data_IF_357771249879
#
_entry.id   IF_357771249879
#
_cell.length_a   1.000
_cell.length_b   1.000
_cell.length_c   1.000
_cell.angle_alpha   90.00
_cell.angle_beta   90.00
_cell.angle_gamma   90.00
#
_symmetry.space_group_name_H-M   'P 1'
#
loop_
_entity.id
_entity.type
_entity.pdbx_description
1 polymer ?
#
# COMPACT_ATOMS: atom_id res chain seq x y z
N UNK A 1 28.19 19.94 -26.99
CA UNK A 1 27.23 18.84 -26.45
C UNK A 1 27.28 18.34 -24.64
N UNK A 2 27.81 18.09 -24.46
CA UNK A 2 27.59 18.26 -22.60
C UNK A 2 26.66 18.71 -21.90
N UNK A 3 27.03 20.09 -21.82
CA UNK A 3 26.58 21.21 -21.26
C UNK A 3 24.83 21.68 -21.98
N UNK A 4 24.91 21.43 -23.31
CA UNK A 4 23.73 21.74 -24.05
C UNK A 4 22.56 19.83 -23.80
N UNK A 5 23.23 19.23 -23.66
CA UNK A 5 22.09 18.00 -23.25
C UNK A 5 22.12 17.83 -21.76
N UNK A 6 22.75 18.03 -21.15
CA UNK A 6 22.09 18.79 -19.57
C UNK A 6 21.43 19.62 -19.22
N UNK A 7 21.63 20.85 -20.28
CA UNK A 7 20.43 21.85 -20.13
C UNK A 7 19.33 21.06 -20.91
N UNK A 8 19.15 20.46 -22.05
CA UNK A 8 17.67 19.61 -22.52
C UNK A 8 17.05 18.84 -21.74
N UNK A 9 18.27 17.84 -20.86
CA UNK A 9 17.71 17.05 -20.09
C UNK A 9 17.01 17.60 -19.17
N UNK A 10 17.22 18.68 -18.25
CA UNK A 10 16.78 19.49 -17.22
C UNK A 10 15.52 20.54 -18.07
N UNK A 11 15.24 21.00 -19.17
CA UNK A 11 14.50 21.38 -19.68
C UNK A 11 12.97 20.39 -19.90
N UNK A 12 13.07 18.91 -20.29
CA UNK A 12 12.45 18.25 -20.21
C UNK A 12 12.28 17.60 -18.46
N UNK A 13 12.85 17.56 -17.85
CA UNK A 13 12.57 17.21 -16.24
C UNK A 13 11.11 18.39 -15.93
N UNK A 14 11.83 19.58 -16.07
CA UNK A 14 10.38 20.80 -15.79
C UNK A 14 9.40 20.64 -16.62
N UNK A 15 9.61 20.55 -17.66
CA UNK A 15 8.22 20.23 -18.91
C UNK A 15 7.10 18.92 -17.57
N UNK A 16 7.98 17.65 -17.52
CA UNK A 16 7.36 16.31 -17.12
C UNK A 16 6.60 16.62 -15.75
N UNK A 17 7.66 17.52 -14.57
CA UNK A 17 6.97 17.67 -13.49
C UNK A 17 6.06 19.03 -13.59
N UNK A 18 6.21 19.94 -14.47
CA UNK A 18 4.92 20.93 -15.02
C UNK A 18 3.91 20.26 -15.48
N UNK A 19 3.53 19.22 -16.63
CA UNK A 19 2.75 18.43 -16.72
C UNK A 19 2.14 17.50 -15.44
N UNK A 20 2.58 16.98 -14.83
CA UNK A 20 2.01 15.95 -13.69
C UNK A 20 1.48 16.99 -12.20
N UNK A 21 2.00 18.18 -11.82
CA UNK A 21 1.95 18.65 -10.68
C UNK A 21 1.02 19.80 -11.23
N UNK A 22 0.53 20.24 -12.71
CA UNK A 22 -0.59 20.99 -13.12
C UNK A 22 -1.85 20.41 -13.32
N UNK A 23 -1.73 19.15 -14.12
CA UNK A 23 -2.86 18.75 -14.70
C UNK A 23 -3.68 17.35 -13.47
N UNK A 24 -4.97 17.96 -12.67
CA UNK A 24 -5.73 17.31 -12.25
C UNK A 24 -6.21 15.95 -12.94
N UNK A 25 -6.68 15.15 -12.13
CA UNK A 25 -6.66 13.42 -12.74
C UNK A 25 -7.71 13.70 -13.69
N UNK A 26 -9.10 14.44 -14.39
CA UNK A 26 -9.52 14.50 -15.10
C UNK A 26 -8.58 14.57 -16.57
N UNK A 27 -7.75 16.03 -16.52
CA UNK A 27 -6.90 16.24 -17.54
C UNK A 27 -6.25 15.10 -17.85
N UNK A 28 -5.28 14.45 -17.12
CA UNK A 28 -5.17 12.94 -16.94
C UNK A 28 -5.78 11.68 -17.85
N UNK A 29 -6.88 11.47 -17.39
CA UNK A 29 -8.05 10.82 -18.13
C UNK A 29 -8.04 11.22 -19.16
N UNK A 30 -8.46 12.82 -19.71
CA UNK A 30 -8.48 12.67 -20.96
C UNK A 30 -7.04 12.67 -21.97
N UNK A 31 -5.94 13.17 -21.25
CA UNK A 31 -5.14 12.25 -22.36
C UNK A 31 -4.74 10.99 -22.40
N UNK A 32 -5.32 9.96 -21.49
CA UNK A 32 -5.48 8.69 -21.68
C UNK A 32 -6.25 8.15 -22.43
N UNK A 33 -7.21 9.05 -22.56
CA UNK A 33 -8.54 8.51 -23.54
C UNK A 33 -8.08 9.09 -25.01
N UNK A 34 -7.06 10.54 -25.10
CA UNK A 34 -6.93 10.05 -26.31
C UNK A 34 -5.52 9.05 -27.00
N UNK A 35 -4.65 9.19 -25.96
CA UNK A 35 -3.73 8.08 -26.18
C UNK A 35 -4.07 7.01 -26.68
N UNK A 36 -5.79 6.42 -26.22
CA UNK A 36 -6.02 4.75 -26.53
C UNK A 36 -6.92 4.95 -27.62
N UNK A 37 -7.27 5.89 -28.70
CA UNK A 37 -7.65 6.18 -29.73
C UNK A 37 -6.02 6.38 -30.80
N UNK A 38 -5.70 6.34 -30.28
CA UNK A 38 -3.87 6.38 -30.83
C UNK A 38 -3.34 5.14 -31.28
N UNK A 39 -3.32 4.03 -30.01
CA UNK A 39 -2.80 2.81 -29.65
C UNK A 39 -3.69 1.74 -29.78
N UNK A 40 -4.97 1.93 -29.57
CA UNK A 40 -5.66 0.64 -30.10
C UNK A 40 -5.99 0.77 -31.76
N UNK A 41 -5.35 0.03 -32.45
CA UNK A 41 -5.61 -0.64 -33.59
C UNK A 41 -6.49 -1.84 -33.55
N UNK A 42 -7.46 -1.80 -34.19
CA UNK A 42 -8.32 -2.82 -34.91
C UNK A 42 -7.12 -4.10 -35.18
N UNK A 43 -6.16 -3.78 -35.93
CA UNK A 43 -5.49 -4.99 -37.00
C UNK A 43 -3.95 -5.62 -36.23
N UNK A 44 -3.82 -4.92 -34.73
CA UNK A 44 -2.48 -5.10 -33.91
C UNK A 44 -3.18 -5.12 -32.65
N UNK A 45 -4.37 -5.33 -32.04
CA UNK A 45 -4.49 -4.98 -30.62
C UNK A 45 -3.37 -5.54 -29.58
N UNK A 46 -3.73 -5.11 -28.30
CA UNK A 46 -2.63 -5.70 -27.24
C UNK A 46 -3.46 -6.67 -26.89
N UNK A 47 -2.75 -7.82 -26.53
CA UNK A 47 -2.79 -9.27 -25.90
C UNK A 47 -1.82 -9.80 -25.16
N UNK A 48 -2.57 -10.81 -24.29
CA UNK A 48 -1.57 -11.60 -23.91
C UNK A 48 -0.30 -12.43 -23.73
N UNK A 49 -0.12 -12.40 -25.64
CA UNK A 49 0.77 -13.10 -26.74
C UNK A 49 1.33 -12.03 -27.05
N UNK A 50 0.57 -10.68 -27.67
CA UNK A 50 1.32 -9.93 -28.27
C UNK A 50 1.25 -8.36 -27.99
N UNK A 51 2.29 -7.79 -27.42
CA UNK A 51 2.04 -6.24 -26.96
C UNK A 51 2.67 -5.22 -28.07
N UNK A 52 1.86 -4.17 -28.69
CA UNK A 52 2.58 -3.66 -29.91
C UNK A 52 4.02 -2.84 -29.52
N UNK A 53 5.19 -2.37 -30.08
CA UNK A 53 5.96 -1.73 -29.41
C UNK A 53 6.09 -0.44 -29.34
N UNK A 54 5.23 0.40 -29.89
CA UNK A 54 5.04 1.43 -29.00
C UNK A 54 4.05 1.45 -28.00
N UNK A 55 3.45 0.52 -27.60
CA UNK A 55 3.26 0.45 -25.85
C UNK A 55 4.28 -0.44 -25.09
N UNK A 56 5.22 -1.25 -25.56
CA UNK A 56 6.45 -1.57 -25.20
C UNK A 56 7.61 -1.09 -24.29
N UNK A 57 7.80 -0.04 -25.14
CA UNK A 57 9.46 0.93 -25.60
C UNK A 57 8.57 1.85 -24.82
N UNK A 58 9.53 3.01 -23.56
CA UNK A 58 9.21 4.48 -24.00
C UNK A 58 9.96 5.05 -24.90
N UNK A 59 9.70 6.80 -24.55
CA UNK A 59 9.86 7.56 -25.46
C UNK A 59 11.62 7.80 -25.91
N UNK A 60 12.15 7.08 -24.51
CA UNK A 60 13.70 7.34 -24.63
C UNK A 60 14.62 6.08 -25.37
N UNK A 61 13.38 5.19 -25.81
CA UNK A 61 13.82 3.74 -26.28
C UNK A 61 14.13 2.70 -24.86
N UNK A 62 13.59 2.78 -23.92
CA UNK A 62 13.91 2.21 -23.06
C UNK A 62 12.76 1.24 -22.75
N UNK A 63 12.94 -0.18 -22.51
CA UNK A 63 11.79 -1.20 -22.23
C UNK A 63 11.11 -0.38 -21.10
N UNK A 64 9.62 -0.52 -21.36
CA UNK A 64 8.66 -0.64 -20.16
C UNK A 64 7.93 -1.85 -20.03
N UNK A 65 8.40 -2.39 -20.91
CA UNK A 65 7.67 -4.57 -20.70
C UNK A 65 8.68 -5.44 -21.00
N UNK A 66 9.01 -5.34 -19.44
CA UNK A 66 10.19 -6.08 -18.98
C UNK A 66 10.03 -7.88 -18.83
N UNK A 67 8.62 -8.42 -18.85
CA UNK A 67 8.18 -9.77 -19.09
C UNK A 67 6.93 -9.48 -20.11
N UNK A 68 6.54 -10.71 -21.15
CA UNK A 68 6.18 -10.92 -21.95
C UNK A 68 5.67 -12.32 -21.80
N UNK A 69 5.10 -13.22 -21.43
CA UNK A 69 4.66 -14.01 -21.08
C UNK A 69 3.26 -14.92 -20.32
N UNK A 70 2.22 -15.72 -21.20
CA UNK A 70 1.03 -15.96 -21.75
C UNK A 70 0.01 -15.48 -20.56
N UNK A 71 0.85 -15.99 -19.12
CA UNK A 71 0.10 -15.66 -17.83
C UNK A 71 0.72 -14.62 -17.03
N UNK A 72 1.75 -14.11 -17.38
CA UNK A 72 2.50 -13.22 -16.72
C UNK A 72 3.11 -12.21 -17.31
N UNK A 73 2.79 -10.82 -17.45
CA UNK A 73 3.41 -9.49 -18.36
C UNK A 73 3.84 -9.05 -16.58
N UNK A 74 5.18 -8.26 -16.26
CA UNK A 74 5.98 -7.58 -15.96
C UNK A 74 6.22 -6.11 -16.04
N UNK A 75 5.46 -5.08 -15.97
CA UNK A 75 5.79 -3.47 -15.83
C UNK A 75 6.26 -2.69 -15.27
N UNK A 76 7.96 -2.00 -15.50
CA UNK A 76 8.44 -1.11 -15.03
C UNK A 76 8.95 -0.52 -16.14
N UNK A 77 9.69 0.88 -15.29
CA UNK A 77 10.32 1.35 -15.75
C UNK A 77 11.92 1.19 -15.23
N UNK A 78 13.08 1.11 -15.65
CA UNK A 78 14.29 0.88 -15.11
C UNK A 78 15.02 2.18 -14.62
N UNK A 79 14.77 3.32 -15.25
CA UNK A 79 15.33 4.15 -14.99
C UNK A 79 14.77 4.95 -13.20
N UNK A 80 13.34 4.73 -13.45
CA UNK A 80 12.24 5.34 -11.65
C UNK A 80 12.79 4.17 -11.02
N UNK A 81 13.05 2.61 -11.04
CA UNK A 81 13.17 2.50 -10.15
C UNK A 81 14.95 2.89 -9.76
N UNK A 82 15.58 2.52 -10.61
CA UNK A 82 17.43 3.30 -10.07
C UNK A 82 17.20 4.42 -9.29
N UNK A 83 16.66 5.40 -9.81
CA UNK A 83 16.41 6.99 -9.36
C UNK A 83 16.06 6.84 -7.81
N UNK A 84 14.69 6.27 -7.77
CA UNK A 84 14.30 6.16 -6.59
C UNK A 84 15.29 5.33 -5.13
N UNK A 85 16.10 4.84 -6.10
CA UNK A 85 17.32 3.81 -5.36
C UNK A 85 18.49 4.73 -4.71
N UNK A 86 18.81 5.36 -5.74
CA UNK A 86 19.44 6.75 -5.42
C UNK A 86 19.55 7.52 -4.24
N UNK A 87 17.65 7.86 -4.45
CA UNK A 87 17.73 8.90 -3.74
C UNK A 87 16.41 8.41 -2.31
N UNK A 88 17.29 7.34 -2.16
CA UNK A 88 17.15 6.57 -0.47
C UNK A 88 15.71 6.02 -0.27
N UNK A 89 15.52 5.00 -0.91
CA UNK A 89 14.33 4.04 -1.33
C UNK A 89 14.31 3.46 0.33
N UNK A 90 13.44 3.85 0.81
CA UNK A 90 13.54 3.49 2.43
C UNK A 90 12.50 1.89 2.04
N UNK A 91 11.88 1.69 1.31
CA UNK A 91 11.19 0.20 0.37
C UNK A 91 9.55 0.40 -0.09
N UNK A 92 9.67 -0.42 -0.90
CA UNK A 92 8.33 -0.39 -2.10
C UNK A 92 7.14 -0.67 -2.22
N UNK A 93 5.54 0.04 -2.08
CA UNK A 93 4.58 -0.61 -1.61
C UNK A 93 3.90 -1.63 -2.55
N UNK A 94 3.30 -2.53 -2.14
CA UNK A 94 2.62 -3.60 -3.35
C UNK A 94 1.59 -4.28 -2.82
N UNK A 95 0.95 -4.86 -3.64
CA UNK A 95 -0.89 -5.21 -3.11
C UNK A 95 -1.50 -5.63 -4.45
N UNK A 96 -2.00 -6.63 -4.70
CA UNK A 96 -2.94 -7.35 -5.71
C UNK A 96 -4.31 -7.12 -5.73
N UNK A 97 -4.91 -6.84 -6.87
CA UNK A 97 -5.84 -5.86 -6.84
C UNK A 97 -7.23 -6.88 -8.43
N UNK A 98 -8.08 -7.64 -7.91
CA UNK A 98 -8.83 -8.24 -8.97
C UNK A 98 -9.53 -7.50 -9.65
N UNK A 99 -9.80 -6.60 -9.58
CA UNK A 99 -10.72 -5.62 -10.55
C UNK A 99 -10.18 -4.92 -11.43
N UNK A 100 -8.82 -4.31 -11.72
CA UNK A 100 -8.52 -4.08 -12.62
C UNK A 100 -7.41 -5.13 -14.17
N UNK A 101 -7.87 -6.45 -13.75
CA UNK A 101 -7.17 -7.15 -14.90
C UNK A 101 -7.76 -6.86 -15.70
N UNK A 102 -6.95 -7.35 -17.37
CA UNK A 102 -7.70 -6.99 -18.42
C UNK A 102 -8.73 -8.09 -19.35
N UNK A 103 -10.07 -7.47 -19.74
CA UNK A 103 -10.64 -8.04 -19.79
C UNK A 103 -10.87 -9.61 -20.63
N UNK A 104 -9.60 -9.25 -21.84
CA UNK A 104 -9.06 -10.86 -21.93
C UNK A 104 -9.21 -12.21 -20.78
N UNK A 105 -8.61 -12.00 -19.59
CA UNK A 105 -8.35 -12.40 -18.91
C UNK A 105 -10.06 -13.04 -18.20
N UNK A 106 -10.75 -13.00 -18.32
CA UNK A 106 -12.33 -13.34 -18.23
C UNK A 106 -12.32 -13.46 -16.31
N UNK A 107 -12.18 -13.20 -15.37
CA UNK A 107 -12.10 -12.53 -14.49
C UNK A 107 -11.30 -13.75 -13.59
N UNK A 108 -9.98 -14.42 -14.18
CA UNK A 108 -9.02 -15.52 -13.93
C UNK A 108 -7.81 -14.88 -13.26
N UNK A 109 -7.41 -13.47 -14.41
CA UNK A 109 -6.20 -12.71 -13.61
C UNK A 109 -5.94 -12.25 -12.29
N UNK A 110 -5.02 -11.50 -11.96
CA UNK A 110 -5.11 -10.09 -10.92
C UNK A 110 -3.54 -8.81 -11.20
N UNK A 111 -4.14 -7.84 -11.06
CA UNK A 111 -3.39 -6.67 -11.18
C UNK A 111 -2.38 -6.46 -10.36
N UNK A 112 -1.19 -7.34 -9.95
CA UNK A 112 -0.47 -6.81 -9.16
C UNK A 112 0.55 -5.56 -9.42
N UNK A 113 1.09 -4.66 -8.46
CA UNK A 113 1.57 -3.47 -7.93
C UNK A 113 2.09 -3.20 -6.90
N UNK A 114 3.16 -2.79 -7.64
CA UNK A 114 4.86 -2.74 -6.92
C UNK A 114 5.17 -1.06 -6.84
N UNK A 115 5.46 -0.42 -5.89
CA UNK A 115 5.09 0.97 -5.70
C UNK A 115 6.87 1.34 -5.17
N UNK A 116 7.72 1.94 -5.49
CA UNK A 116 8.82 2.62 -5.34
C UNK A 116 8.54 3.62 -4.28
N UNK A 117 8.06 3.80 -3.25
CA UNK A 117 7.65 4.99 -2.22
C UNK A 117 9.04 4.33 -1.18
N UNK A 118 9.79 5.43 -0.59
CA UNK A 118 10.50 5.26 0.05
C UNK A 118 9.41 4.82 1.95
N UNK A 119 8.69 3.48 1.11
CA UNK A 119 8.18 2.60 2.59
C UNK A 119 6.49 2.72 2.07
N UNK A 120 6.07 1.09 1.63
CA UNK A 120 7.10 -0.18 1.69
C UNK A 120 5.93 -1.32 1.26
N UNK A 121 6.27 -2.81 0.57
CA UNK A 121 5.73 -3.49 0.09
C UNK A 121 6.59 -5.11 -1.06
N UNK A 122 5.62 -5.79 -1.88
CA UNK A 122 6.28 -6.95 -2.23
C UNK A 122 5.48 -7.73 -3.43
N UNK A 123 4.43 -7.56 -4.35
CA UNK A 123 3.97 -8.47 -5.06
C UNK A 123 4.55 -8.92 -6.83
N UNK A 124 3.65 -9.79 -7.41
CA UNK A 124 4.70 -10.86 -8.18
C UNK A 124 6.03 -11.37 -7.50
N UNK A 125 5.65 -11.91 -6.29
CA UNK A 125 7.28 -11.61 -5.45
C UNK A 125 8.22 -11.58 -5.59
N UNK A 126 8.45 -12.90 -5.67
CA UNK A 126 9.94 -13.53 -5.90
C UNK A 126 10.24 -12.71 -7.54
N UNK A 127 9.82 -13.03 -8.09
CA UNK A 127 10.10 -12.29 -9.63
C UNK A 127 9.89 -10.71 -9.54
N UNK A 128 9.46 -9.90 -8.95
CA UNK A 128 9.40 -8.14 -9.04
C UNK A 128 10.93 -7.87 -8.06
N UNK A 129 10.52 -8.48 -7.09
CA UNK A 129 11.76 -9.03 -5.74
C UNK A 129 12.91 -8.84 -6.37
N UNK A 130 12.91 -9.76 -7.26
CA UNK A 130 14.50 -10.24 -8.29
C UNK A 130 14.55 -9.10 -9.06
N UNK A 131 13.85 -8.40 -10.06
CA UNK A 131 14.05 -7.24 -10.92
C UNK A 131 13.98 -6.11 -9.91
N UNK A 132 13.40 -5.89 -8.43
CA UNK A 132 13.83 -4.78 -8.03
C UNK A 132 15.25 -4.20 -7.14
N UNK A 133 15.46 -6.21 -7.01
CA UNK A 133 17.12 -6.19 -6.40
C UNK A 133 18.11 -5.93 -7.13
N UNK A 134 18.04 -6.66 -8.40
CA UNK A 134 18.81 -6.41 -9.82
C UNK A 134 18.86 -4.91 -9.98
N UNK A 135 17.87 -4.43 -10.04
CA UNK A 135 18.42 -3.00 -9.91
C UNK A 135 18.75 -1.67 -9.24
N UNK A 136 18.38 -2.23 -7.64
CA UNK A 136 19.04 -1.83 -6.45
C UNK A 136 20.51 -2.30 -6.32
N UNK A 137 20.80 -2.90 -6.95
CA UNK A 137 21.72 -3.98 -6.82
C UNK A 137 22.55 -3.47 -5.13
N UNK A 138 23.86 -2.67 -5.52
CA UNK A 138 24.60 -2.44 -4.71
C UNK A 138 23.94 -1.14 -3.46
N UNK A 139 23.18 -0.34 -3.96
CA UNK A 139 22.09 0.46 -3.15
C UNK A 139 21.35 0.12 -2.49
N UNK A 140 20.74 -1.41 -1.93
CA UNK A 140 20.09 -1.87 -1.31
C UNK A 140 20.29 -1.34 0.10
N UNK A 141 19.55 -0.58 0.89
CA UNK A 141 19.66 0.15 2.37
C UNK A 141 20.03 -1.34 3.68
N UNK A 142 21.19 -1.31 4.35
CA UNK A 142 21.44 -2.28 5.27
C UNK A 142 20.43 -2.54 6.53
N UNK A 143 19.14 -1.67 6.11
CA UNK A 143 17.42 -1.71 7.38
C UNK A 143 16.89 -1.57 6.38
N UNK A 144 16.55 -2.01 4.88
CA UNK A 144 15.23 -2.12 4.33
C UNK A 144 14.40 -2.71 5.51
N UNK A 145 13.33 -2.18 5.37
CA UNK A 145 12.13 -2.36 6.03
C UNK A 145 11.22 -3.01 5.20
N UNK A 146 10.33 -3.90 5.27
CA UNK A 146 9.26 -4.50 4.00
C UNK A 146 7.91 -4.86 5.12
N UNK A 147 6.87 -4.07 4.63
CA UNK A 147 5.65 -3.94 5.19
C UNK A 147 4.79 -4.39 3.90
N UNK A 148 3.86 -5.47 4.51
CA UNK A 148 3.21 -6.26 3.59
C UNK A 148 1.42 -5.87 4.32
N UNK A 149 0.56 -7.09 3.34
CA UNK A 149 -0.34 -7.20 3.91
C UNK A 149 -0.24 -8.78 4.24
N UNK A 150 -1.00 -9.46 4.82
CA UNK A 150 -0.71 -10.59 5.99
C UNK A 150 -0.83 -11.95 4.97
N UNK A 151 0.00 -11.97 2.95
CA UNK A 151 -0.49 -13.06 2.76
C UNK A 151 0.80 -13.85 2.40
N UNK A 152 0.57 -15.00 2.57
CA UNK A 152 1.57 -15.97 3.30
C UNK A 152 2.75 -15.92 2.04
N UNK A 153 2.42 -15.82 0.94
CA UNK A 153 3.33 -15.76 -0.20
C UNK A 153 4.30 -14.62 -0.28
N UNK A 154 3.24 -13.31 0.17
CA UNK A 154 4.52 -12.09 0.32
C UNK A 154 5.73 -12.33 1.20
N UNK A 155 5.32 -13.07 2.94
CA UNK A 155 5.74 -13.12 3.56
C UNK A 155 7.27 -14.13 3.15
N UNK A 156 6.84 -14.70 2.49
CA UNK A 156 7.60 -15.94 2.34
C UNK A 156 9.21 -15.52 1.37
N UNK A 157 9.01 -14.76 0.49
CA UNK A 157 9.26 -13.85 -1.28
C UNK A 157 10.27 -12.88 -0.53
N UNK A 158 9.55 -12.33 1.11
CA UNK A 158 10.98 -11.03 1.53
C UNK A 158 11.78 -11.98 1.81
N UNK A 159 11.58 -12.95 2.27
CA UNK A 159 12.71 -14.16 3.09
C UNK A 159 13.40 -14.96 2.18
N UNK A 160 13.27 -14.83 1.04
CA UNK A 160 13.87 -15.11 -0.23
C UNK A 160 14.73 -14.85 -0.80
N UNK A 161 14.57 -13.41 -1.24
CA UNK A 161 15.36 -12.14 -1.89
C UNK A 161 15.96 -11.13 -0.94
N UNK A 162 15.46 -11.20 0.23
CA UNK A 162 15.58 -10.01 0.88
C UNK A 162 15.79 -10.17 2.11
N UNK A 163 16.72 -11.39 2.68
CA UNK A 163 16.83 -12.27 3.85
C UNK A 163 17.16 -11.01 5.28
N UNK A 164 17.90 -10.10 4.90
CA UNK A 164 17.68 -9.37 5.92
C UNK A 164 16.91 -7.90 6.01
N UNK A 165 15.62 -7.65 5.48
CA UNK A 165 15.06 -7.21 5.52
C UNK A 165 13.96 -6.89 6.47
N UNK A 166 14.12 -5.91 7.36
CA UNK A 166 12.78 -5.90 8.86
C UNK A 166 11.28 -6.17 7.84
N UNK A 167 10.83 -7.08 7.73
CA UNK A 167 9.28 -7.68 7.48
C UNK A 167 8.21 -7.20 8.58
N UNK A 168 7.35 -6.62 8.19
CA UNK A 168 6.24 -5.79 9.33
C UNK A 168 4.91 -6.36 8.38
N UNK A 169 3.81 -6.52 8.99
CA UNK A 169 2.40 -6.81 8.57
C UNK A 169 1.69 -5.51 8.55
N UNK A 170 1.15 -4.45 7.60
CA UNK A 170 0.13 -3.07 7.84
C UNK A 170 -0.65 -3.58 8.08
N UNK A 171 -0.54 -2.37 9.86
CA UNK A 171 -1.80 -1.98 10.76
C UNK A 171 -2.83 -1.90 10.45
N UNK A 172 -3.38 -0.86 8.81
CA UNK A 172 -4.39 -0.92 8.61
C UNK A 172 -5.52 -1.90 7.95
N UNK A 173 -4.56 -2.92 7.67
CA UNK A 173 -4.90 -3.86 6.90
C UNK A 173 -5.37 -5.04 7.51
N UNK A 174 -5.06 -5.26 8.79
CA UNK A 174 -5.08 -6.16 9.80
C UNK A 174 -6.67 -5.64 10.79
N UNK A 175 -6.85 -4.06 11.22
CA UNK A 175 -7.49 -3.61 11.67
C UNK A 175 -8.95 -3.83 10.53
N UNK A 176 -8.81 -3.32 8.91
CA UNK A 176 -10.13 -3.84 8.23
C UNK A 176 -10.59 -5.10 8.67
N UNK A 177 -9.55 -6.17 8.65
CA UNK A 177 -9.99 -7.53 8.29
C UNK A 177 -10.59 -7.76 9.93
N UNK A 178 -9.99 -7.22 11.20
CA UNK A 178 -10.81 -7.22 12.58
C UNK A 178 -12.25 -6.45 12.41
N UNK A 179 -12.08 -5.56 11.98
CA UNK A 179 -13.66 -4.80 11.68
C UNK A 179 -14.23 -5.46 11.07
N UNK A 180 -14.07 -6.63 9.40
CA UNK A 180 -15.13 -7.21 9.04
C UNK A 180 -15.13 -8.87 9.71
N UNK A 181 -14.29 -9.34 10.90
CA UNK A 181 -14.26 -10.38 11.89
C UNK A 181 -15.52 -9.53 12.68
N UNK A 182 -15.58 -8.36 13.34
CA UNK A 182 -16.55 -8.03 14.27
C UNK A 182 -17.76 -8.32 13.93
N UNK A 183 -17.92 -7.25 12.85
CA UNK A 183 -19.36 -7.59 12.28
C UNK A 183 -19.74 -8.91 11.65
N UNK A 184 -19.08 -9.98 11.45
CA UNK A 184 -19.69 -11.19 10.71
C UNK A 184 -19.86 -11.77 12.16
N UNK A 185 -19.08 -11.52 13.05
CA UNK A 185 -19.37 -12.07 14.53
C UNK A 185 -20.66 -11.35 15.29
N UNK A 186 -21.33 -10.20 14.80
CA UNK A 186 -22.77 -9.76 15.48
C UNK A 186 -21.50 -9.23 16.82
N UNK A 187 -20.60 -8.79 16.75
CA UNK A 187 -20.29 -7.35 18.02
C UNK A 187 -20.31 -6.29 17.77
N UNK A 188 -20.82 -5.99 16.90
CA UNK A 188 -20.78 -4.75 16.48
C UNK A 188 -22.10 -3.96 16.78
N UNK A 189 -23.13 -4.75 17.22
CA UNK A 189 -24.65 -4.07 18.29
C UNK A 189 -24.10 -3.74 19.26
N UNK A 190 -23.17 -4.63 20.11
CA UNK A 190 -22.79 -4.03 21.21
C UNK A 190 -22.02 -3.06 21.11
N UNK A 191 -21.41 -2.59 20.06
CA UNK A 191 -20.34 -1.22 20.29
C UNK A 191 -21.13 0.13 19.83
N UNK A 192 -21.60 -0.22 18.76
CA UNK A 192 -22.84 0.85 18.12
C UNK A 192 -23.75 0.39 18.44
N UNK A 193 -24.81 1.84 18.79
CA UNK A 193 -26.23 1.68 19.15
C UNK A 193 -27.01 0.89 18.02
N UNK A 194 -28.04 0.24 18.11
CA UNK A 194 -28.86 -0.83 17.50
C UNK A 194 -29.90 -0.72 17.74
N UNK A 195 -30.67 -1.12 16.86
CA UNK A 195 -32.61 -0.90 17.38
C UNK A 195 -32.94 -2.15 18.36
N UNK A 196 -33.01 -1.98 19.77
CA UNK A 196 -33.02 -3.37 20.47
C UNK A 196 -32.17 -3.67 21.71
N UNK A 197 -31.26 -3.28 21.24
CA UNK A 197 -29.70 -3.52 21.40
C UNK A 197 -28.91 -2.76 22.67
N UNK A 198 -29.20 -2.90 23.66
CA UNK A 198 -28.12 -1.88 24.26
C UNK A 198 -26.62 -1.83 24.77
N UNK A 199 -25.95 -0.57 24.36
CA UNK A 199 -24.46 -0.35 24.24
C UNK A 199 -23.94 -1.25 25.38
N UNK A 200 -22.99 -2.53 24.86
CA UNK A 200 -22.15 -2.76 26.44
C UNK A 200 -20.53 -1.67 26.23
N UNK A 201 -20.48 -0.85 27.45
CA UNK A 201 -19.13 -0.30 27.58
C UNK A 201 -17.83 -1.00 27.45
N UNK A 202 -18.46 -2.48 27.89
CA UNK A 202 -16.70 -3.28 28.37
C UNK A 202 -16.63 -4.34 26.90
N UNK A 203 -17.51 -4.54 26.02
CA UNK A 203 -17.59 -5.14 24.47
C UNK A 203 -16.61 -3.79 23.49
N UNK A 204 -17.29 -2.66 23.90
CA UNK A 204 -16.24 -1.60 23.30
C UNK A 204 -15.39 -1.22 23.84
N UNK A 205 -14.96 -1.23 24.98
CA UNK A 205 -13.45 -0.94 25.67
C UNK A 205 -12.83 -2.25 25.18
N UNK A 206 -13.02 -3.59 25.30
CA UNK A 206 -12.57 -4.65 24.44
C UNK A 206 -12.07 -4.60 23.18
N UNK A 207 -13.15 -3.99 22.38
CA UNK A 207 -12.93 -4.10 21.19
C UNK A 207 -11.90 -3.09 20.50
N UNK A 208 -11.95 -1.64 21.02
CA UNK A 208 -10.50 -1.05 21.29
C UNK A 208 -9.33 -1.57 21.81
N UNK A 209 -9.13 -1.75 22.64
CA UNK A 209 -8.03 -2.54 23.47
C UNK A 209 -7.60 -3.85 22.32
N UNK A 210 -8.38 -4.61 21.54
CA UNK A 210 -7.99 -5.41 21.02
C UNK A 210 -7.45 -4.28 19.41
N UNK A 211 -8.37 -3.33 19.09
CA UNK A 211 -7.43 -2.69 17.39
C UNK A 211 -6.14 -1.63 18.21
N UNK A 212 -6.20 -1.18 19.46
CA UNK A 212 -4.63 -0.54 19.97
C UNK A 212 -3.30 -1.96 19.82
N UNK A 213 -3.89 -3.21 19.32
CA UNK A 213 -2.65 -4.13 19.55
C UNK A 213 -1.96 -4.00 18.47
N UNK A 214 -1.97 -2.82 17.67
CA UNK A 214 -1.44 -2.46 16.05
C UNK A 214 -0.20 -1.76 16.27
N UNK A 215 -0.31 -0.55 17.76
CA UNK A 215 0.96 0.49 18.52
C UNK A 215 1.45 -0.51 19.40
N UNK A 216 0.74 -1.58 20.20
CA UNK A 216 1.54 -2.27 20.65
C UNK A 216 2.77 -2.95 20.74
N UNK A 217 4.00 -2.81 20.94
CA UNK A 217 5.34 -3.55 20.70
C UNK A 217 5.15 -4.93 21.07
N UNK A 218 5.27 -6.08 20.32
CA UNK A 218 4.66 -7.30 20.07
C UNK A 218 5.50 -8.01 21.27
N UNK A 219 6.44 -8.21 22.31
CA UNK A 219 6.58 -8.57 23.49
C UNK A 219 5.53 -8.14 24.50
N UNK A 220 4.84 -7.50 24.52
CA UNK A 220 3.57 -7.11 25.38
C UNK A 220 2.12 -7.75 25.03
N UNK A 221 2.54 -8.12 23.53
CA UNK A 221 1.17 -8.96 23.56
C UNK A 221 0.32 -9.97 24.25
N UNK A 222 1.66 -10.72 25.01
CA UNK A 222 0.91 -11.44 26.71
C UNK A 222 0.45 -11.11 27.64
N UNK A 223 0.93 -9.24 27.71
CA UNK A 223 0.16 -8.76 28.90
C UNK A 223 -1.28 -7.56 28.40
N UNK A 224 -1.80 -8.07 27.32
CA UNK A 224 -3.23 -7.58 27.30
C UNK A 224 -4.13 -8.71 27.20
N UNK A 225 -4.77 -8.35 28.55
CA UNK A 225 -5.97 -9.48 29.64
C UNK A 225 -6.99 -9.40 27.92
N UNK A 226 -7.05 -8.54 26.91
CA UNK A 226 -7.98 -8.32 25.94
C UNK A 226 -8.21 -9.64 24.91
N UNK A 227 -6.50 -10.09 24.86
CA UNK A 227 -6.49 -11.16 23.78
C UNK A 227 -6.52 -13.12 24.91
N UNK A 228 -6.57 -13.16 26.02
CA UNK A 228 -7.36 -13.84 27.14
C UNK A 228 -8.92 -13.73 27.01
N UNK A 229 -9.05 -13.32 27.47
CA UNK A 229 -10.69 -13.40 27.66
C UNK A 229 -11.19 -12.14 27.44
N UNK A 230 -12.41 -11.43 26.82
CA UNK A 230 -13.25 -10.41 27.04
C UNK A 230 -13.93 -10.60 28.90
N UNK A 231 -13.89 -8.70 28.51
CA UNK A 231 -14.27 -8.37 30.26
C UNK A 231 -15.49 -8.25 30.34
N UNK A 232 -16.53 -9.11 29.96
CA UNK A 232 -17.63 -9.36 30.20
C UNK A 232 -17.77 -11.29 31.08
N UNK A 233 -18.92 -10.99 31.68
CA UNK A 233 -19.57 -12.26 32.22
C UNK A 233 -19.58 -13.40 31.56
N UNK A 234 -19.91 -14.85 31.83
CA UNK A 234 -19.92 -15.76 30.70
C UNK A 234 -21.16 -16.25 29.93
N UNK A 235 -22.08 -15.28 30.51
CA UNK A 235 -23.44 -15.72 30.42
C UNK A 235 -23.65 -14.40 29.24
N UNK A 236 -22.89 -13.54 28.88
CA UNK A 236 -23.23 -12.37 28.48
C UNK A 236 -23.02 -12.88 26.79
N UNK A 237 -23.97 -12.53 25.74
CA UNK A 237 -23.90 -12.83 24.54
C UNK A 237 -22.64 -12.36 23.85
N UNK A 238 -21.52 -11.62 23.90
CA UNK A 238 -20.51 -11.74 23.63
C UNK A 238 -18.83 -12.83 23.87
N UNK A 239 -19.24 -13.13 24.99
CA UNK A 239 -18.31 -14.35 25.33
C UNK A 239 -18.35 -15.67 25.24
N UNK A 240 -18.98 -15.99 23.97
CA UNK A 240 -18.73 -17.08 23.14
C UNK A 240 -17.82 -16.40 22.03
N UNK A 241 -17.63 -14.90 21.67
CA UNK A 241 -17.42 -14.63 20.24
C UNK A 241 -16.08 -14.65 20.08
N UNK A 242 -14.87 -14.42 21.70
CA UNK A 242 -13.87 -14.05 21.42
C UNK A 242 -13.07 -15.23 20.85
N UNK A 243 -13.36 -16.82 21.08
CA UNK A 243 -12.68 -17.30 20.41
C UNK A 243 -12.74 -17.99 19.30
N UNK A 244 -13.53 -17.62 18.54
CA UNK A 244 -13.42 -17.23 16.90
C UNK A 244 -13.11 -15.79 16.29
N UNK A 245 -12.39 -15.27 17.33
CA UNK A 245 -11.70 -13.80 16.50
C UNK A 245 -10.42 -14.19 15.75
N UNK A 246 -10.04 -15.29 15.75
CA UNK A 246 -8.02 -15.23 15.48
C UNK A 246 -8.11 -15.87 14.11
N UNK A 247 -8.50 -16.23 13.07
CA UNK A 247 -8.55 -16.66 12.39
C UNK A 247 -8.38 -16.02 10.72
N UNK A 248 -7.34 -16.01 9.56
CA UNK A 248 -7.03 -15.41 8.33
C UNK A 248 -7.65 -14.41 8.33
N UNK A 249 -6.87 -13.47 8.31
CA UNK A 249 -6.82 -11.39 8.11
C UNK A 249 -6.17 -11.09 7.08
N UNK A 250 -6.71 -10.74 6.11
CA UNK A 250 -6.15 -10.18 5.07
C UNK A 250 -6.49 -8.64 4.43
N UNK A 251 -5.82 -7.86 3.74
CA UNK A 251 -6.12 -6.68 2.99
C UNK A 251 -6.42 -5.84 3.56
N UNK A 252 -6.50 -4.21 3.14
CA UNK A 252 -6.16 -3.76 1.98
C UNK A 252 -5.55 -1.96 2.50
N UNK A 253 -4.44 -1.60 2.43
CA UNK A 253 -4.26 0.18 2.87
C UNK A 253 -3.22 0.97 2.77
N UNK A 254 -1.87 0.16 2.26
CA UNK A 254 -0.92 0.84 2.16
C UNK A 254 -0.70 1.77 0.38
N UNK A 255 -1.40 0.81 -0.22
CA UNK A 255 -2.32 1.14 -1.73
C UNK A 255 -3.22 1.87 -1.80
N UNK A 256 -4.08 2.14 -0.60
CA UNK A 256 -5.05 2.93 -1.00
C UNK A 256 -5.35 4.05 -2.00
N UNK A 257 -4.15 5.31 -1.44
CA UNK A 257 -4.16 6.27 -2.66
C UNK A 257 -4.02 5.57 -4.08
N UNK A 258 -2.99 4.76 -4.43
CA UNK A 258 -2.93 4.46 -5.41
C UNK A 258 -4.39 3.65 -6.22
N UNK A 259 -4.81 2.94 -5.56
CA UNK A 259 -6.41 1.99 -5.93
C UNK A 259 -7.03 3.24 -6.04
N UNK A 260 -7.44 4.47 -5.37
CA UNK A 260 -8.55 5.40 -5.62
C UNK A 260 -7.79 5.89 -6.53
N UNK A 261 -6.53 5.98 -7.11
CA UNK A 261 -5.94 6.82 -8.34
C UNK A 261 -6.30 5.78 -9.53
N UNK A 262 -6.07 4.78 -9.17
CA UNK A 262 -6.41 3.54 -10.67
C UNK A 262 -8.17 3.58 -10.76
N UNK A 263 -8.59 3.50 -10.08
CA UNK A 263 -10.35 3.68 -9.94
C UNK A 263 -10.13 5.01 -10.95
N UNK A 264 -9.71 6.62 -10.98
CA UNK A 264 -9.98 7.29 -10.92
C UNK A 264 -9.86 7.75 -12.81
N UNK A 265 -8.43 7.00 -12.58
CA UNK A 265 -7.96 6.85 -14.32
C UNK A 265 -8.70 5.93 -15.10
N UNK A 266 -9.11 4.28 -14.71
CA UNK A 266 -9.54 3.00 -15.54
C UNK A 266 -10.68 3.60 -15.82
N UNK A 267 -11.58 4.35 -14.82
CA UNK A 267 -12.91 4.50 -14.95
C UNK A 267 -13.78 3.45 -15.29
N UNK A 268 -13.69 2.01 -14.66
CA UNK A 268 -15.16 1.25 -14.27
C UNK A 268 -14.21 -0.57 -14.23
N UNK A 269 -15.23 -1.57 -14.16
CA UNK A 269 -13.91 -2.94 -14.01
C UNK A 269 -13.67 -3.33 -15.27
N UNK A 270 -12.76 -4.14 -15.06
CA UNK A 270 -11.73 -4.78 -16.38
C UNK A 270 -11.66 -3.75 -18.03
N UNK A 271 -10.33 -3.24 -17.57
CA UNK A 271 -9.89 -2.48 -19.48
C UNK A 271 -8.97 -3.64 -20.19
N UNK A 272 -9.61 -2.57 -21.03
CA UNK A 272 -8.40 -3.47 -22.27
C UNK A 272 -7.11 -3.36 -22.17
N UNK A 273 -6.01 -4.05 -22.69
CA UNK A 273 -4.80 -3.78 -22.42
C UNK A 273 -4.02 -2.92 -22.63
N UNK A 274 -4.62 -2.05 -23.64
CA UNK A 274 -3.77 -1.06 -24.33
C UNK A 274 -4.08 0.24 -23.00
N UNK A 275 -5.19 -0.22 -22.74
CA UNK A 275 -5.86 1.25 -21.43
C UNK A 275 -4.87 0.72 -20.33
N UNK A 276 -4.84 -0.35 -19.66
CA UNK A 276 -3.75 -0.50 -18.72
C UNK A 276 -2.49 -0.33 -18.93
N UNK A 277 -2.01 -0.33 -19.96
CA UNK A 277 -0.16 0.17 -20.58
C UNK A 277 -0.12 1.64 -20.48
N UNK A 278 -1.20 1.89 -20.74
CA UNK A 278 -1.41 3.49 -20.73
C UNK A 278 -1.60 4.43 -19.42
N UNK A 279 -2.64 3.53 -18.69
CA UNK A 279 -2.69 4.49 -17.02
C UNK A 279 -1.13 3.67 -16.69
N UNK A 280 -0.49 2.43 -16.60
CA UNK A 280 0.50 2.14 -15.62
C UNK A 280 1.82 3.33 -15.97
N UNK A 281 1.94 3.74 -17.70
CA UNK A 281 2.62 4.47 -18.18
C UNK A 281 2.49 6.32 -17.29
N UNK A 282 1.67 6.26 -17.21
CA UNK A 282 1.29 7.64 -17.08
C UNK A 282 1.22 7.62 -14.80
N UNK A 283 1.29 6.63 -14.61
CA UNK A 283 1.35 6.66 -13.03
C UNK A 283 3.06 6.48 -12.63
N UNK A 284 3.76 6.02 -13.44
CA UNK A 284 5.07 6.09 -13.87
C UNK A 284 6.00 7.31 -14.14
N UNK A 285 5.65 8.08 -14.93
CA UNK A 285 5.89 9.76 -15.35
C UNK A 285 5.37 10.22 -14.26
N UNK A 286 4.61 10.08 -13.23
CA UNK A 286 3.70 10.94 -12.49
C UNK A 286 5.25 10.44 -10.93
N UNK A 287 5.71 9.30 -10.61
CA UNK A 287 6.74 8.59 -10.02
C UNK A 287 8.13 9.25 -10.05
N UNK A 288 8.28 9.32 -11.79
CA UNK A 288 9.77 9.78 -12.45
C UNK A 288 9.47 11.54 -11.78
N UNK A 289 8.68 12.50 -12.17
CA UNK A 289 8.46 13.24 -11.71
C UNK A 289 8.81 13.60 -10.16
N UNK A 290 7.86 12.96 -9.64
CA UNK A 290 8.06 13.19 -7.68
C UNK A 290 9.51 12.96 -7.46
N UNK A 291 10.08 12.32 -8.09
CA UNK A 291 11.50 12.12 -8.10
C UNK A 291 12.54 12.52 -8.44
N UNK A 292 12.35 13.65 -9.59
CA UNK A 292 13.18 14.53 -9.97
C UNK A 292 12.57 15.81 -8.85
N UNK A 293 11.53 16.00 -8.66
CA UNK A 293 11.44 16.71 -7.67
C UNK A 293 12.02 16.64 -5.90
N UNK A 294 12.37 15.22 -5.79
CA UNK A 294 12.95 14.74 -4.68
C UNK A 294 14.63 15.00 -4.41
N UNK A 295 15.14 14.97 -5.53
CA UNK A 295 16.23 15.23 -6.54
C UNK A 295 16.83 16.54 -6.60
N UNK A 296 15.73 17.75 -6.97
CA UNK A 296 15.78 18.78 -7.07
C UNK A 296 15.92 19.83 -5.41
N UNK A 297 15.12 18.82 -4.51
CA UNK A 297 14.49 19.79 -3.36
C UNK A 297 14.70 18.20 -1.94
N UNK A 298 15.97 17.72 -1.40
CA UNK A 298 15.74 16.74 -0.83
C UNK A 298 15.17 17.19 0.18
N UNK A 299 14.27 18.17 0.80
CA UNK A 299 13.75 18.15 1.83
C UNK A 299 11.84 18.40 1.87
N UNK A 300 12.02 18.11 0.18
CA UNK A 300 10.58 17.47 -0.29
C UNK A 300 9.50 16.57 0.18
N UNK A 301 9.06 17.13 1.48
CA UNK A 301 8.10 16.15 1.77
C UNK A 301 6.69 15.60 0.88
N UNK A 302 6.20 14.88 0.38
CA UNK A 302 4.70 15.02 -0.38
C UNK A 302 3.95 15.52 1.05
N UNK A 303 2.99 16.39 0.33
CA UNK A 303 1.95 17.38 0.86
C UNK A 303 1.10 16.11 1.91
N UNK A 304 1.36 16.03 2.72
CA UNK A 304 0.16 15.52 3.56
C UNK A 304 -0.59 16.55 4.46
N UNK A 305 -2.05 16.08 4.59
CA UNK A 305 -3.17 17.11 5.01
C UNK A 305 -2.74 17.43 6.33
N UNK A 306 -3.53 18.28 7.08
CA UNK A 306 -2.84 18.84 8.19
C UNK A 306 -3.59 18.13 9.45
N UNK A 307 -4.51 17.83 8.68
CA UNK A 307 -5.06 16.34 10.27
C UNK A 307 -4.11 15.19 9.87
N UNK A 308 -3.87 14.33 8.64
CA UNK A 308 -2.93 13.67 8.89
C UNK A 308 -1.58 13.81 9.05
N UNK A 309 -1.16 14.93 9.05
CA UNK A 309 0.20 15.41 9.82
C UNK A 309 0.18 15.48 11.46
N UNK A 310 -0.53 15.78 11.57
CA UNK A 310 -0.96 15.81 13.36
C UNK A 310 -1.14 15.08 13.60
N UNK A 311 -2.04 13.52 12.90
CA UNK A 311 -2.38 12.57 13.66
C UNK A 311 -0.84 11.79 13.35
N UNK A 312 -0.31 11.36 13.11
CA UNK A 312 1.12 11.41 13.04
C UNK A 312 2.03 11.63 13.66
N UNK A 313 2.28 12.75 13.96
CA UNK A 313 2.61 13.29 14.94
C UNK A 313 2.03 13.11 16.56
N UNK A 314 1.11 12.94 16.62
CA UNK A 314 0.16 12.47 17.82
C UNK A 314 0.59 10.64 17.90
N UNK A 315 0.39 9.94 16.89
CA UNK A 315 0.85 8.61 17.40
C UNK A 315 2.06 8.25 17.78
N UNK A 316 3.63 8.87 16.81
CA UNK A 316 4.86 9.20 17.32
C UNK A 316 5.06 9.68 18.64
N UNK A 317 4.31 10.53 18.89
CA UNK A 317 4.75 10.94 20.60
C UNK A 317 4.06 10.14 21.33
N UNK A 318 2.73 9.58 21.19
CA UNK A 318 1.87 8.96 22.35
C UNK A 318 3.16 7.19 22.00
N UNK A 319 3.66 7.11 21.24
CA UNK A 319 4.64 5.35 21.17
C UNK A 319 5.61 5.54 21.41
N UNK A 320 6.28 7.17 21.88
CA UNK A 320 7.12 7.24 22.40
C UNK A 320 7.19 7.04 24.10
N UNK A 321 6.12 8.25 24.64
CA UNK A 321 5.92 8.25 25.71
C UNK A 321 5.32 7.27 26.62
N UNK A 322 5.09 5.79 25.76
CA UNK A 322 4.47 4.79 26.59
C UNK A 322 5.69 3.91 26.11
N UNK A 323 6.67 3.79 25.49
CA UNK A 323 8.19 2.97 25.17
C UNK A 323 8.89 3.82 26.70
N UNK A 324 8.97 4.79 26.97
CA UNK A 324 9.73 5.99 28.28
C UNK A 324 8.94 5.09 29.30
N UNK A 325 7.97 4.87 29.92
CA UNK A 325 7.05 4.44 30.71
C UNK A 325 7.41 3.21 31.00
N UNK A 326 7.37 2.40 29.91
CA UNK A 326 7.73 0.97 30.10
C UNK A 326 9.11 0.20 30.43
N UNK A 327 9.81 1.86 30.44
CA UNK A 327 11.23 1.13 30.69
C UNK A 327 11.30 1.43 31.99
N UNK A 328 10.14 1.98 33.15
CA UNK A 328 9.92 2.15 34.41
C UNK A 328 8.78 1.25 35.11
N UNK A 329 8.79 0.12 34.08
CA UNK A 329 7.54 -0.82 34.30
C UNK A 329 6.02 -0.49 34.60
N UNK A 330 5.56 -1.26 33.54
CA UNK A 330 3.74 -0.96 33.32
C UNK A 330 3.19 -1.98 33.85
N UNK A 331 1.61 -1.74 34.75
CA UNK A 331 0.93 -2.49 34.50
C UNK A 331 0.36 -2.98 33.23
N UNK A 332 -0.49 -4.54 33.58
CA UNK A 332 -1.07 -4.77 32.63
C UNK A 332 -2.93 -4.19 32.17
N UNK A 333 -2.97 -2.96 32.83
CA UNK A 333 -4.04 -2.03 33.43
C UNK A 333 -3.37 -1.46 32.06
N UNK A 334 -2.31 -0.35 32.33
CA UNK A 334 -1.93 0.68 31.40
C UNK A 334 -1.47 -0.04 30.01
N UNK A 335 -1.40 -0.59 29.71
CA UNK A 335 -1.42 -1.95 28.62
C UNK A 335 -2.56 -2.04 28.11
N UNK A 336 -3.34 -2.45 28.44
CA UNK A 336 -5.03 -2.20 28.18
C UNK A 336 -5.61 -0.97 27.73
N UNK A 337 -4.97 0.25 28.85
CA UNK A 337 -5.46 1.34 28.35
C UNK A 337 -4.55 2.19 27.60
N UNK A 338 -3.24 2.06 27.23
CA UNK A 338 -3.20 2.25 26.22
C UNK A 338 -3.36 1.57 24.92
N UNK A 339 -3.54 0.39 24.95
CA UNK A 339 -4.26 0.54 23.58
C UNK A 339 -5.75 0.66 23.06
N UNK A 340 -6.74 0.67 24.38
CA UNK A 340 -8.64 1.46 24.20
C UNK A 340 -7.95 2.74 23.79
N UNK A 341 -6.86 3.55 24.23
CA UNK A 341 -6.10 4.59 23.46
C UNK A 341 -6.10 4.57 22.33
N UNK A 342 -5.16 4.20 22.22
CA UNK A 342 -4.35 4.09 20.85
C UNK A 342 -5.42 4.05 19.19
N UNK A 343 -6.48 2.81 20.04
CA UNK A 343 -7.60 2.21 18.94
C UNK A 343 -8.46 3.35 18.06
N UNK A 344 -8.64 4.79 18.54
CA UNK A 344 -9.11 6.09 18.07
C UNK A 344 -8.42 6.54 16.62
N UNK A 345 -7.06 6.19 16.91
CA UNK A 345 -6.12 6.79 15.24
C UNK A 345 -6.47 5.18 14.45
N UNK A 346 -6.88 4.22 14.62
CA UNK A 346 -7.26 3.23 13.70
C UNK A 346 -8.74 3.20 13.61
N UNK A 347 -9.75 3.40 13.93
CA UNK A 347 -10.71 3.74 13.82
C UNK A 347 -11.09 5.06 12.92
N UNK A 348 -10.28 6.10 12.96
CA UNK A 348 -9.67 7.58 12.43
C UNK A 348 -9.68 7.14 10.69
N UNK A 349 -8.98 5.87 10.54
CA UNK A 349 -8.37 5.51 9.08
C UNK A 349 -9.68 4.80 8.08
N UNK A 350 -11.32 3.82 9.19
CA UNK A 350 -11.94 3.17 8.90
C UNK A 350 -13.31 3.58 7.80
N UNK A 351 -13.07 4.83 7.66
CA UNK A 351 -13.89 5.54 6.62
C UNK A 351 -13.72 6.19 6.26
#
# INVERSE_FOLDING_TARGET
MIKEKAAEEAGICKEMVAQHYRKGPSSRRDAIRRAVRVHDSPEAPASMEMIPDNLRVLNDGSLFVHRLEQTLHVYYNTSTIQMAAQLGLHALVADGVHTFQPRQLKRKGQLYTVHGVCNNGVEVYTIIFRHLKDELGAAVPPRLRIVLDYEKAAINAVKRVFPHATEQGCAFHLAQAWNRRRDRLGLRRFIKEAVGVAKSLEVERWWYTIEGLVYLSRRLHREVRALAAPPVPREHAAYPLYKLGVEELRTKNLAEPHHSQLNTLIEGDHPTLTKLILVLRDLDGEAQSALITLEQDPSHSKHLRRKDRERRKRIAHEMSSFNENYQRGVSRMEVDEYCCYMARFVAETSV
#
